data_IF_180278261449
#
_entry.id   IF_180278261449
#
_cell.length_a   1.000
_cell.length_b   1.000
_cell.length_c   1.000
_cell.angle_alpha   90.00
_cell.angle_beta   90.00
_cell.angle_gamma   90.00
#
_symmetry.space_group_name_H-M   'P 1'
#
loop_
_entity.id
_entity.type
_entity.pdbx_description
1 polymer ?
#
# COMPACT_ATOMS: atom_id res chain seq x y z
N UNK A 1 -10.90 -13.90 12.60
CA UNK A 1 -9.42 -13.55 12.87
C UNK A 1 -9.51 -12.15 13.85
N UNK A 2 -8.15 -12.84 14.43
CA UNK A 2 -7.65 -11.27 15.29
C UNK A 2 -6.35 -11.35 14.91
N UNK A 3 -5.73 -10.60 15.17
CA UNK A 3 -4.31 -9.98 15.64
C UNK A 3 -3.47 -11.58 16.10
N UNK A 4 -4.31 -12.09 17.24
CA UNK A 4 -3.59 -13.09 17.79
C UNK A 4 -3.71 -14.70 16.79
N UNK A 5 -4.37 -14.38 15.80
CA UNK A 5 -4.27 -15.71 14.80
C UNK A 5 -3.19 -15.50 13.92
N UNK A 6 -2.37 -14.76 13.75
CA UNK A 6 -1.39 -13.94 12.58
C UNK A 6 0.23 -14.27 13.97
N UNK A 7 0.96 -14.35 12.88
CA UNK A 7 2.45 -14.18 13.75
C UNK A 7 3.02 -13.40 12.59
N UNK A 8 3.17 -13.33 11.65
CA UNK A 8 3.76 -12.94 10.85
C UNK A 8 3.29 -11.98 9.49
N UNK A 9 3.87 -10.91 9.04
CA UNK A 9 3.60 -10.15 8.41
C UNK A 9 4.66 -9.59 7.27
N UNK A 10 4.13 -9.12 6.10
CA UNK A 10 5.16 -8.95 5.28
C UNK A 10 4.84 -7.21 4.76
N UNK A 11 5.47 -6.05 4.68
CA UNK A 11 5.13 -5.46 4.28
C UNK A 11 6.14 -4.57 3.23
N UNK A 12 5.30 -4.02 1.91
CA UNK A 12 5.96 -3.31 0.93
C UNK A 12 6.00 -1.36 1.44
N UNK A 13 6.41 -0.75 0.90
CA UNK A 13 6.89 0.02 1.18
C UNK A 13 6.85 0.79 2.56
N UNK A 14 8.01 0.04 3.03
CA UNK A 14 7.81 0.30 4.66
C UNK A 14 8.74 1.75 5.24
N UNK A 15 9.51 1.91 3.94
CA UNK A 15 10.45 2.96 4.65
C UNK A 15 9.40 4.19 5.02
N UNK A 16 8.37 4.97 4.69
CA UNK A 16 8.10 6.10 4.75
C UNK A 16 6.34 5.96 4.78
N UNK A 17 5.23 6.88 5.34
CA UNK A 17 4.26 7.09 5.30
C UNK A 17 3.40 6.00 5.60
N UNK A 18 2.12 5.85 4.73
CA UNK A 18 1.64 4.48 5.05
C UNK A 18 2.42 3.32 5.11
N UNK A 19 3.05 2.68 4.83
CA UNK A 19 3.74 1.61 4.86
C UNK A 19 4.80 1.69 5.92
N UNK A 20 5.46 2.36 6.58
CA UNK A 20 5.95 2.45 7.66
C UNK A 20 5.12 2.54 8.95
N UNK A 21 4.05 3.30 8.89
CA UNK A 21 3.10 3.71 10.03
C UNK A 21 2.14 1.80 10.24
N UNK A 22 2.15 1.20 8.87
CA UNK A 22 1.86 0.37 8.91
C UNK A 22 2.52 -0.83 9.99
N UNK A 23 3.76 -0.82 8.90
CA UNK A 23 4.48 -1.76 10.29
C UNK A 23 4.82 -1.85 11.17
N UNK A 24 5.17 -0.31 11.93
CA UNK A 24 4.89 -0.02 13.27
C UNK A 24 4.00 -0.62 13.96
N UNK A 25 2.31 -0.61 13.23
CA UNK A 25 1.13 -1.05 14.15
C UNK A 25 1.35 -2.49 14.01
N UNK A 26 1.56 -3.47 12.82
CA UNK A 26 1.71 -4.53 13.16
C UNK A 26 2.80 -5.51 14.09
N UNK A 27 3.83 -4.63 14.24
CA UNK A 27 4.69 -4.63 15.27
C UNK A 27 4.68 -4.45 16.38
N UNK A 28 3.89 -3.37 16.84
CA UNK A 28 3.01 -2.96 18.03
C UNK A 28 1.81 -4.22 18.50
N UNK A 29 1.44 -4.71 17.73
CA UNK A 29 0.46 -5.94 17.82
C UNK A 29 0.97 -7.06 17.59
N UNK A 30 2.24 -7.47 17.98
CA UNK A 30 3.10 -8.50 18.39
C UNK A 30 3.76 -9.43 17.03
N UNK A 31 3.14 -8.95 16.10
CA UNK A 31 3.73 -9.56 14.71
C UNK A 31 5.17 -9.35 14.56
N UNK A 32 5.86 -10.50 13.75
CA UNK A 32 6.91 -10.27 12.87
C UNK A 32 6.87 -9.87 11.71
N UNK A 33 7.58 -8.44 11.26
CA UNK A 33 6.99 -8.06 10.81
C UNK A 33 8.38 -7.86 9.59
N UNK A 34 8.22 -8.26 8.65
CA UNK A 34 9.44 -8.41 7.69
C UNK A 34 9.09 -6.72 6.85
N UNK A 35 9.91 -5.93 6.53
CA UNK A 35 10.01 -4.57 6.08
C UNK A 35 10.61 -4.49 5.08
N UNK A 36 9.81 -3.99 3.45
CA UNK A 36 10.76 -4.41 2.40
C UNK A 36 10.51 -3.06 1.90
N UNK A 37 11.77 -2.22 1.57
CA UNK A 37 11.55 -1.06 0.32
C UNK A 37 13.10 -0.83 -0.09
N UNK A 38 13.38 0.14 -0.81
CA UNK A 38 14.67 0.54 -1.51
C UNK A 38 15.58 1.44 -0.41
N UNK A 39 15.32 2.11 0.41
CA UNK A 39 15.71 2.79 1.46
C UNK A 39 16.38 2.54 2.48
N UNK A 40 17.71 1.91 2.94
CA UNK A 40 18.33 1.33 3.62
C UNK A 40 18.28 1.79 4.83
N UNK A 41 18.59 3.14 4.67
CA UNK A 41 18.68 3.98 6.24
C UNK A 41 16.72 3.91 6.78
N UNK A 42 16.14 4.57 5.99
CA UNK A 42 14.68 4.34 6.71
C UNK A 42 14.34 3.39 7.01
N UNK A 43 14.45 2.23 6.50
CA UNK A 43 14.62 0.50 6.67
C UNK A 43 14.98 0.29 8.49
N UNK A 44 16.47 0.49 8.58
CA UNK A 44 16.95 0.66 9.59
C UNK A 44 16.74 1.45 10.85
N UNK A 45 16.31 2.63 10.64
CA UNK A 45 15.31 3.60 11.63
C UNK A 45 14.44 2.99 12.12
N UNK A 46 13.29 2.35 11.32
CA UNK A 46 11.86 1.59 11.65
C UNK A 46 12.31 0.56 12.25
N UNK A 47 13.24 -0.76 11.77
CA UNK A 47 13.55 -2.05 12.35
C UNK A 47 14.15 -1.65 14.25
N UNK A 48 15.17 -0.31 14.21
CA UNK A 48 15.48 0.20 15.61
C UNK A 48 14.35 0.30 16.51
N UNK A 49 13.20 0.93 15.69
CA UNK A 49 12.01 1.43 16.81
C UNK A 49 10.59 0.25 17.25
N UNK A 50 10.86 -0.06 16.26
CA UNK A 50 9.60 -1.23 16.43
C UNK A 50 10.18 -3.28 16.17
N UNK A 51 11.86 -3.21 16.09
CA UNK A 51 12.18 -4.61 15.81
C UNK A 51 11.78 -5.28 14.49
N UNK A 52 11.60 -4.69 13.86
CA UNK A 52 10.77 -4.94 12.15
C UNK A 52 11.93 -5.81 11.66
N UNK A 53 11.98 -6.49 11.02
CA UNK A 53 13.31 -7.29 10.12
C UNK A 53 13.50 -6.63 8.61
N UNK A 54 14.60 -5.25 8.40
CA UNK A 54 14.39 -4.52 7.55
C UNK A 54 14.96 -5.64 6.13
N UNK A 55 14.57 -5.57 4.78
CA UNK A 55 14.90 -5.69 3.72
C UNK A 55 14.90 -5.02 2.32
N UNK A 56 15.88 -4.49 1.90
CA UNK A 56 16.34 -3.69 1.22
C UNK A 56 16.35 -4.33 -0.49
N UNK A 57 15.42 -3.87 -1.04
CA UNK A 57 15.07 -4.89 -2.26
C UNK A 57 14.20 -3.71 -2.37
N UNK A 58 14.25 -3.41 -4.32
CA UNK A 58 13.15 -3.06 -5.51
C UNK A 58 12.44 -4.38 -5.63
N UNK A 59 10.86 -3.16 -5.72
CA UNK A 59 9.58 -4.72 -6.13
C UNK A 59 9.83 -4.97 -7.11
N UNK A 60 10.62 -4.48 -8.33
CA UNK A 60 10.98 -5.10 -9.45
C UNK A 60 11.94 -6.16 -9.83
N UNK A 61 12.86 -6.18 -8.44
CA UNK A 61 13.10 -7.40 -8.76
C UNK A 61 12.62 -8.89 -8.44
N UNK A 62 12.36 -9.55 -9.24
CA UNK A 62 11.26 -10.87 -8.79
C UNK A 62 12.42 -11.76 -7.93
N UNK A 63 13.71 -11.78 -8.46
CA UNK A 63 14.78 -12.66 -7.94
C UNK A 63 15.22 -12.23 -6.48
N UNK A 64 15.17 -11.23 -6.00
CA UNK A 64 15.44 -10.47 -4.97
C UNK A 64 14.39 -10.90 -3.85
N UNK A 65 12.92 -10.41 -4.70
CA UNK A 65 11.71 -10.64 -3.39
C UNK A 65 11.85 -12.51 -3.59
N UNK A 66 11.88 -12.77 -4.96
CA UNK A 66 11.71 -14.72 -4.57
C UNK A 66 13.10 -14.86 -2.98
N UNK A 67 14.07 -14.66 -2.71
CA UNK A 67 14.69 -14.58 -1.86
C UNK A 67 14.66 -14.02 -0.69
N UNK A 68 13.69 -12.83 -0.18
CA UNK A 68 13.51 -12.31 0.58
C UNK A 68 12.21 -13.33 0.86
N UNK A 69 11.15 -13.65 0.45
CA UNK A 69 9.78 -14.54 0.85
C UNK A 69 10.32 -15.99 1.18
N UNK A 70 11.29 -16.98 0.29
CA UNK A 70 12.01 -18.19 0.76
C UNK A 70 11.14 -19.25 1.64
N UNK A 71 11.51 -19.51 2.62
CA UNK A 71 10.83 -20.16 3.70
C UNK A 71 9.75 -19.25 4.04
N UNK A 72 9.71 -18.10 4.15
CA UNK A 72 8.82 -17.18 5.52
C UNK A 72 7.55 -17.42 5.25
N UNK A 73 7.28 -18.35 6.42
CA UNK A 73 5.43 -17.96 6.54
C UNK A 73 4.96 -17.05 6.54
N UNK A 74 4.00 -16.35 5.70
CA UNK A 74 3.61 -14.84 5.93
C UNK A 74 2.18 -15.31 6.41
N UNK A 75 1.71 -14.59 7.43
CA UNK A 75 -0.07 -14.64 7.54
C UNK A 75 -0.50 -13.14 6.77
N UNK A 76 0.13 -11.91 6.99
CA UNK A 76 -0.25 -11.01 6.38
C UNK A 76 0.69 -10.14 5.45
N UNK A 77 0.19 -9.78 4.62
CA UNK A 77 0.68 -9.30 2.97
C UNK A 77 0.30 -8.24 2.92
N UNK A 78 0.36 -7.58 3.44
CA UNK A 78 0.71 -5.64 2.65
C UNK A 78 1.25 -4.99 1.70
N UNK A 79 0.67 -5.41 0.79
CA UNK A 79 0.99 -4.52 -0.74
C UNK A 79 0.80 -2.77 -0.62
N UNK A 80 1.91 -2.45 0.08
CA UNK A 80 1.88 -0.70 -0.08
C UNK A 80 2.96 0.33 -0.97
N UNK A 81 3.74 -0.29 -1.18
CA UNK A 81 4.46 0.18 -2.07
C UNK A 81 4.00 0.72 -3.55
N UNK A 82 3.83 1.85 -3.67
CA UNK A 82 3.69 2.52 -4.88
C UNK A 82 4.42 3.55 -5.59
N UNK A 83 3.99 3.87 -6.49
CA UNK A 83 4.66 5.49 -7.01
C UNK A 83 3.32 6.38 -7.75
N UNK A 84 3.44 7.53 -7.97
CA UNK A 84 2.81 8.60 -8.77
C UNK A 84 3.46 9.30 -9.15
N UNK A 85 3.05 9.98 -10.65
CA UNK A 85 3.72 10.62 -11.29
C UNK A 85 2.62 11.28 -12.12
N UNK A 86 2.13 12.54 -12.14
CA UNK A 86 1.08 13.28 -12.37
C UNK A 86 1.50 13.32 -14.00
N UNK A 87 0.34 13.33 -14.78
CA UNK A 87 0.75 13.42 -16.25
C UNK A 87 -0.30 12.95 -16.73
N UNK A 88 -1.31 13.70 -17.75
CA UNK A 88 -2.17 12.93 -18.94
C UNK A 88 -1.40 11.91 -19.78
N UNK A 89 -2.11 11.33 -20.66
CA UNK A 89 -1.11 9.93 -21.91
C UNK A 89 -0.82 11.05 -22.90
N UNK A 90 -0.66 12.55 -22.92
CA UNK A 90 -0.22 13.01 -23.70
C UNK A 90 1.32 13.16 -23.76
N UNK A 91 1.58 13.90 -22.03
CA UNK A 91 2.36 13.93 -21.32
C UNK A 91 3.53 13.07 -20.83
N UNK A 92 2.94 11.53 -20.56
CA UNK A 92 3.95 10.41 -20.16
C UNK A 92 4.74 10.52 -20.57
N UNK A 93 5.90 9.86 -20.14
CA UNK A 93 7.26 9.53 -20.75
C UNK A 93 6.81 7.71 -20.61
N UNK A 94 7.89 7.28 -21.63
CA UNK A 94 7.93 5.79 -21.34
C UNK A 94 8.48 5.35 -20.27
N UNK A 95 9.56 5.53 -19.54
CA UNK A 95 9.86 5.66 -18.50
C UNK A 95 8.95 6.08 -17.12
N UNK A 96 8.16 7.28 -17.13
CA UNK A 96 6.71 7.07 -15.72
C UNK A 96 6.03 6.00 -16.52
N UNK A 97 5.63 5.77 -17.44
CA UNK A 97 4.53 4.52 -17.70
C UNK A 97 5.27 3.15 -17.44
N UNK A 98 6.44 3.02 -17.52
CA UNK A 98 7.21 1.85 -17.08
C UNK A 98 7.33 1.49 -15.47
N UNK A 99 7.47 2.84 -14.85
CA UNK A 99 7.99 2.77 -13.39
C UNK A 99 6.28 2.76 -12.95
N UNK A 100 5.45 3.36 -12.95
CA UNK A 100 4.28 3.06 -13.03
C UNK A 100 3.39 1.76 -12.83
N UNK A 101 3.84 1.35 -13.71
CA UNK A 101 3.29 -0.28 -13.99
C UNK A 101 4.32 -1.34 -13.41
N UNK A 102 5.73 -1.11 -13.36
CA UNK A 102 6.62 -2.33 -13.30
C UNK A 102 6.26 -2.28 -11.33
N UNK A 103 5.90 -1.17 -10.46
CA UNK A 103 6.20 -1.08 -9.39
C UNK A 103 4.90 -0.75 -8.78
N UNK A 104 3.78 -0.10 -9.42
CA UNK A 104 2.21 -0.51 -8.45
C UNK A 104 1.32 -1.60 -9.07
N UNK A 105 1.87 -2.21 -10.00
CA UNK A 105 1.31 -3.46 -10.38
C UNK A 105 1.83 -4.78 -10.82
N UNK A 106 2.93 -4.83 -11.64
CA UNK A 106 3.49 -5.81 -11.72
C UNK A 106 4.36 -5.90 -10.64
N UNK A 107 5.27 -5.29 -9.61
CA UNK A 107 5.60 -5.84 -8.51
C UNK A 107 4.86 -6.50 -6.87
N UNK A 108 3.51 -5.86 -7.39
CA UNK A 108 2.43 -6.46 -6.54
C UNK A 108 2.15 -7.68 -6.75
N UNK A 109 2.13 -8.01 -7.97
CA UNK A 109 1.91 -9.13 -8.61
C UNK A 109 2.62 -10.45 -8.51
N UNK A 110 3.28 -9.77 -8.60
CA UNK A 110 5.02 -10.84 -8.38
C UNK A 110 5.09 -11.57 -6.92
N UNK A 111 4.82 -10.44 -6.05
CA UNK A 111 5.04 -10.74 -4.97
C UNK A 111 3.79 -11.75 -4.06
N UNK A 112 2.48 -10.86 -4.23
CA UNK A 112 1.44 -11.80 -4.29
C UNK A 112 1.51 -13.49 -4.79
N UNK A 113 1.70 -13.30 -5.61
CA UNK A 113 2.58 -14.90 -6.58
C UNK A 113 3.50 -15.74 -5.75
N UNK A 114 4.45 -14.92 -4.83
CA UNK A 114 5.48 -16.10 -4.48
C UNK A 114 4.63 -16.37 -3.23
N UNK A 115 3.77 -15.15 -2.62
CA UNK A 115 3.19 -15.35 -0.93
C UNK A 115 1.91 -16.10 -0.92
N UNK A 116 1.10 -15.98 -1.20
CA UNK A 116 -0.13 -16.98 -1.73
C UNK A 116 0.01 -17.97 -1.76
N UNK A 117 0.76 -18.67 -2.20
CA UNK A 117 0.76 -20.48 -2.31
C UNK A 117 1.12 -21.33 -0.85
N UNK A 118 1.70 -20.24 -0.09
CA UNK A 118 2.46 -20.50 1.31
C UNK A 118 0.77 -20.66 2.14
N UNK A 119 -0.35 -19.53 2.46
CA UNK A 119 -1.45 -19.00 2.90
C UNK A 119 -2.20 -19.91 2.54
N UNK A 120 -2.47 -20.28 0.85
CA UNK A 120 -3.55 -21.46 0.56
C UNK A 120 -2.79 -22.93 1.30
N UNK A 121 -1.65 -23.45 1.21
CA UNK A 121 -1.62 -24.20 2.22
C UNK A 121 -1.83 -24.27 3.62
N UNK A 122 -1.46 -23.71 3.93
CA UNK A 122 -1.44 -23.66 5.69
C UNK A 122 -3.44 -23.06 5.69
N UNK A 123 -3.71 -22.63 5.11
CA UNK A 123 -5.58 -22.14 5.20
C UNK A 123 -5.25 -21.09 6.04
N UNK A 124 -4.55 -20.34 6.30
CA UNK A 124 -4.84 -18.87 6.55
C UNK A 124 -3.78 -18.21 6.02
N UNK A 125 -4.29 -16.53 5.78
CA UNK A 125 -3.78 -15.51 5.50
C UNK A 125 -4.51 -14.62 5.25
N UNK A 126 -4.21 -12.92 5.17
CA UNK A 126 -4.67 -12.08 4.90
C UNK A 126 -3.46 -10.93 4.08
N UNK A 127 -4.50 -10.60 2.43
CA UNK A 127 -3.73 -10.20 1.64
C UNK A 127 -4.75 -8.68 1.89
N UNK A 128 -3.71 -7.15 2.31
CA UNK A 128 -4.31 -6.10 2.04
C UNK A 128 -3.23 -5.12 1.31
N UNK A 129 -4.34 -5.16 0.24
CA UNK A 129 -3.87 -3.83 -0.90
C UNK A 129 -3.99 -2.40 -0.52
N UNK A 130 -3.14 -1.48 -0.51
CA UNK A 130 -3.29 -0.28 -0.36
C UNK A 130 -3.45 0.27 -1.95
N UNK A 131 -5.10 0.59 -2.23
CA UNK A 131 -5.06 0.96 -3.29
C UNK A 131 -5.05 2.70 -3.59
N UNK A 132 -6.25 3.29 -4.22
CA UNK A 132 -6.75 4.71 -3.60
C UNK A 132 -8.16 4.65 -4.59
N UNK A 133 -8.64 5.89 -3.98
CA UNK A 133 -9.80 6.60 -4.93
C UNK A 133 -9.67 6.63 -6.46
N UNK A 134 -8.41 6.84 -6.56
CA UNK A 134 -7.92 6.88 -8.73
C UNK A 134 -8.17 5.47 -8.94
N UNK A 135 -8.75 4.26 -8.37
CA UNK A 135 -8.87 2.78 -8.98
C UNK A 135 -10.21 3.30 -8.94
N UNK A 136 -11.35 3.85 -8.01
CA UNK A 136 -12.64 3.81 -8.52
C UNK A 136 -13.16 5.46 -9.38
N UNK A 137 -12.64 6.33 -8.85
CA UNK A 137 -13.20 7.72 -9.89
C UNK A 137 -11.51 8.11 -10.48
N UNK A 138 -12.11 8.78 -11.74
CA UNK A 138 -11.57 9.66 -12.58
C UNK A 138 -10.99 11.29 -12.20
N UNK A 139 -10.11 11.57 -12.17
CA UNK A 139 -9.72 13.17 -11.45
C UNK A 139 -8.37 13.39 -12.80
N UNK A 140 -8.25 14.26 -13.58
CA UNK A 140 -7.31 15.00 -14.41
C UNK A 140 -5.86 14.58 -14.13
N UNK A 141 -5.02 14.25 -15.19
CA UNK A 141 -3.57 14.72 -14.92
C UNK A 141 -2.90 13.10 -14.25
N UNK A 142 -3.16 11.89 -14.17
CA UNK A 142 -2.81 10.86 -13.51
C UNK A 142 -3.36 9.82 -14.40
N UNK A 143 -3.37 9.59 -15.84
CA UNK A 143 -3.96 8.71 -16.66
C UNK A 143 -3.45 7.27 -16.23
N UNK A 144 -2.29 6.56 -16.35
CA UNK A 144 -1.45 5.70 -15.98
C UNK A 144 -1.71 5.37 -14.08
N UNK A 145 -1.20 6.13 -13.59
CA UNK A 145 -1.64 5.56 -12.37
C UNK A 145 -2.96 5.28 -11.95
N UNK A 146 -4.15 6.26 -12.44
CA UNK A 146 -5.60 5.49 -12.57
C UNK A 146 -5.61 4.09 -12.84
N UNK A 147 -4.95 4.02 -13.97
CA UNK A 147 -5.04 2.79 -14.55
C UNK A 147 -4.42 1.66 -13.95
N UNK A 148 -3.07 1.75 -13.23
CA UNK A 148 -2.71 1.03 -11.94
C UNK A 148 -3.39 0.65 -11.00
N UNK A 149 -4.25 1.77 -10.30
CA UNK A 149 -4.66 1.89 -8.95
C UNK A 149 -6.33 0.65 -9.38
N UNK A 150 -7.11 0.98 -10.48
CA UNK A 150 -8.09 0.23 -10.76
C UNK A 150 -7.61 -1.29 -11.12
N UNK A 151 -6.29 -1.21 -11.82
CA UNK A 151 -5.83 -3.03 -11.99
C UNK A 151 -5.72 -3.99 -10.39
N UNK A 152 -5.27 -2.74 -9.42
CA UNK A 152 -5.40 -3.30 -8.55
C UNK A 152 -6.69 -3.11 -7.74
N UNK A 153 -7.90 -2.67 -7.42
CA UNK A 153 -9.29 -2.89 -7.23
C UNK A 153 -9.54 -4.30 -8.49
N UNK A 154 -9.28 -4.71 -9.65
CA UNK A 154 -9.56 -5.73 -10.10
C UNK A 154 -8.80 -7.15 -9.36
N UNK A 155 -7.71 -7.35 -9.13
CA UNK A 155 -6.98 -7.98 -9.03
C UNK A 155 -7.77 -8.42 -7.37
N UNK A 156 -7.61 -7.35 -6.05
CA UNK A 156 -8.05 -7.27 -5.03
C UNK A 156 -9.58 -8.37 -5.17
N UNK A 157 -10.15 -8.21 -5.95
CA UNK A 157 -11.55 -8.89 -5.89
C UNK A 157 -11.35 -10.14 -7.00
N UNK A 158 -10.34 -10.24 -7.87
CA UNK A 158 -10.38 -11.88 -8.28
C UNK A 158 -9.29 -12.99 -7.45
N UNK A 159 -8.50 -12.13 -6.54
CA UNK A 159 -7.51 -13.12 -5.52
C UNK A 159 -8.35 -13.55 -4.72
N UNK A 160 -9.91 -13.17 -4.60
CA UNK A 160 -11.01 -14.02 -3.79
C UNK A 160 -11.00 -15.32 -4.47
N UNK A 161 -11.52 -15.11 -5.51
CA UNK A 161 -12.23 -16.31 -6.81
C UNK A 161 -10.75 -16.97 -6.58
N UNK A 162 -9.75 -16.57 -6.54
CA UNK A 162 -9.03 -17.79 -6.61
C UNK A 162 -8.61 -18.23 -5.35
N UNK A 163 -8.86 -17.78 -4.32
CA UNK A 163 -8.57 -18.18 -2.77
C UNK A 163 -10.28 -19.15 -2.54
N UNK A 164 -11.33 -19.45 -3.50
CA UNK A 164 -12.35 -19.77 -2.82
C UNK A 164 -12.33 -21.12 -2.06
N UNK A 165 -12.94 -21.48 -1.13
CA UNK A 165 -13.03 -22.45 -0.34
C UNK A 165 -11.70 -22.24 0.56
N UNK A 166 -10.86 -21.56 0.85
CA UNK A 166 -9.87 -21.26 1.39
C UNK A 166 -9.93 -20.54 2.48
N UNK A 167 -9.55 -20.21 4.04
CA UNK A 167 -9.46 -19.04 4.90
C UNK A 167 -8.76 -17.95 4.81
N UNK A 168 -8.55 -17.58 3.42
CA UNK A 168 -7.75 -16.55 2.86
C UNK A 168 -8.44 -15.38 2.62
N UNK A 169 -8.37 -13.82 3.43
CA UNK A 169 -8.88 -13.00 3.33
C UNK A 169 -8.29 -11.92 2.24
N UNK A 170 -8.96 -11.02 1.76
CA UNK A 170 -8.36 -10.06 0.77
C UNK A 170 -9.13 -8.77 0.92
N UNK A 171 -8.17 -8.02 1.37
CA UNK A 171 -8.99 -6.58 1.71
C UNK A 171 -8.28 -5.44 1.19
N UNK A 172 -8.81 -4.47 0.32
CA UNK A 172 -8.29 -3.23 -0.21
C UNK A 172 -8.85 -2.35 0.30
N UNK A 173 -7.86 -1.31 0.78
CA UNK A 173 -7.70 -0.18 1.51
C UNK A 173 -7.82 0.85 0.15
N UNK A 174 -8.69 2.34 -0.12
CA UNK A 174 -8.50 2.83 -1.13
C UNK A 174 -8.69 4.23 -0.07
N UNK A 175 -7.00 5.05 -0.30
CA UNK A 175 -7.46 6.24 0.48
C UNK A 175 -7.95 7.18 -0.83
N UNK A 176 -8.38 8.16 -0.01
CA UNK A 176 -8.08 9.62 -0.37
C UNK A 176 -6.90 10.08 -0.24
N UNK A 177 -7.09 11.70 -0.04
CA UNK A 177 -5.63 12.21 0.19
C UNK A 177 -5.36 12.34 1.44
N UNK A 178 -4.33 11.47 1.67
CA UNK A 178 -3.44 11.55 2.87
C UNK A 178 -1.90 11.98 3.49
N UNK A 179 -1.79 12.52 4.29
CA UNK A 179 -0.38 13.37 4.52
C UNK A 179 0.30 12.29 4.20
N UNK A 180 1.69 12.09 3.36
CA UNK A 180 2.67 11.70 2.74
C UNK A 180 3.41 12.39 2.02
N UNK A 181 4.77 11.88 1.73
CA UNK A 181 5.74 12.30 0.86
C UNK A 181 5.71 12.25 -0.56
N UNK A 182 4.45 11.77 -0.74
CA UNK A 182 4.09 11.55 -2.41
C UNK A 182 4.64 12.79 -3.54
N UNK A 183 3.63 13.51 -2.52
CA UNK A 183 3.65 14.35 -3.97
C UNK A 183 4.78 15.41 -3.59
N UNK A 184 5.83 15.10 -2.47
CA UNK A 184 7.14 15.97 -2.48
C UNK A 184 7.79 15.24 -3.40
N UNK A 185 7.48 13.39 -3.55
CA UNK A 185 8.66 13.28 -4.55
C UNK A 185 7.98 13.46 -5.71
N UNK A 186 7.02 13.58 -6.37
CA UNK A 186 6.64 14.03 -7.43
C UNK A 186 6.99 15.16 -8.16
N UNK A 187 7.70 16.39 -6.75
CA UNK A 187 8.62 17.67 -7.09
C UNK A 187 9.65 17.41 -7.52
N UNK A 188 10.34 15.95 -7.16
CA UNK A 188 11.97 16.09 -7.32
C UNK A 188 12.55 15.54 -6.00
N UNK A 189 11.73 15.44 -4.89
CA UNK A 189 12.24 14.54 -3.51
C UNK A 189 13.02 15.53 -2.75
N UNK A 190 13.32 16.72 -3.24
CA UNK A 190 13.82 17.61 -2.21
C UNK A 190 13.42 17.83 -0.47
N UNK A 191 14.36 18.90 0.24
CA UNK A 191 13.29 19.52 0.87
C UNK A 191 12.79 20.78 0.58
N UNK A 192 13.52 21.28 -0.19
CA UNK A 192 12.37 22.16 -0.82
C UNK A 192 10.75 22.05 -1.19
N UNK A 193 10.99 20.64 -2.17
CA UNK A 193 10.00 20.17 -2.84
C UNK A 193 9.17 19.67 -2.03
N UNK A 194 9.36 19.06 -0.55
CA UNK A 194 8.64 18.64 -0.05
C UNK A 194 7.45 19.66 1.10
N UNK A 195 8.87 20.75 1.03
CA UNK A 195 8.03 22.36 1.41
C UNK A 195 6.99 22.78 0.56
N UNK A 196 7.06 22.37 -0.25
CA UNK A 196 5.74 23.18 -1.61
C UNK A 196 4.91 22.22 -1.53
N UNK A 197 5.22 20.98 -1.43
CA UNK A 197 3.79 19.66 -1.86
C UNK A 197 3.49 19.97 -0.40
N UNK A 198 3.85 20.53 0.51
CA UNK A 198 3.14 20.07 2.14
C UNK A 198 2.09 21.39 2.10
N UNK A 199 2.72 23.19 1.66
CA UNK A 199 1.85 24.39 1.32
C UNK A 199 0.68 23.87 0.31
N UNK A 200 1.24 22.92 -1.33
CA UNK A 200 -0.18 23.27 -1.90
C UNK A 200 -0.62 22.31 -1.58
N UNK A 201 -0.73 21.13 -1.37
CA UNK A 201 -1.42 19.79 -1.09
C UNK A 201 -1.98 19.92 0.35
N UNK A 202 -1.46 20.15 1.35
CA UNK A 202 -1.74 19.85 2.69
C UNK A 202 -2.21 20.86 3.60
N UNK A 203 -1.23 21.69 3.61
CA UNK A 203 -1.58 23.56 4.53
C UNK A 203 -2.75 23.96 4.03
N UNK A 204 -3.66 24.29 5.33
CA UNK A 204 -5.08 24.76 5.01
C UNK A 204 -6.30 23.86 4.52
N UNK A 205 -5.92 22.07 4.87
CA UNK A 205 -6.85 21.39 4.13
C UNK A 205 -7.24 20.01 5.48
N UNK A 206 -8.20 19.44 5.86
CA UNK A 206 -7.94 18.44 6.26
C UNK A 206 -8.14 17.27 5.63
N UNK A 207 -6.91 16.53 5.74
CA UNK A 207 -6.25 15.82 4.67
C UNK A 207 -6.41 14.31 5.60
N UNK A 208 -6.74 12.83 5.26
CA UNK A 208 -6.71 11.69 5.87
C UNK A 208 -5.00 11.57 6.74
N UNK A 209 -4.46 10.81 7.48
CA UNK A 209 -3.11 10.98 8.06
C UNK A 209 -2.71 9.24 8.41
N UNK A 210 -1.90 8.85 7.91
CA UNK A 210 -1.45 7.46 8.41
C UNK A 210 -2.06 6.83 9.18
N UNK A 211 -2.11 7.49 10.35
CA UNK A 211 -3.40 6.80 11.33
C UNK A 211 -5.01 6.28 11.21
N UNK A 212 -5.53 6.97 10.06
CA UNK A 212 -6.77 6.87 9.57
C UNK A 212 -6.74 5.18 8.99
N UNK A 213 -5.41 5.34 7.74
CA UNK A 213 -5.16 4.02 7.05
C UNK A 213 -4.87 3.03 8.25
N UNK A 214 -4.25 2.90 9.37
CA UNK A 214 -3.66 2.14 9.94
C UNK A 214 -4.60 1.81 10.90
N UNK A 215 -5.99 2.50 11.22
CA UNK A 215 -7.78 2.09 11.34
C UNK A 215 -8.25 1.72 11.10
N UNK A 216 -8.31 1.51 9.74
CA UNK A 216 -8.62 0.81 8.90
C UNK A 216 -8.31 -0.58 8.55
N UNK A 217 -6.89 -0.76 8.11
CA UNK A 217 -6.26 -2.06 8.57
C UNK A 217 -6.72 -2.79 10.17
N UNK A 218 -6.77 -2.02 10.78
CA UNK A 218 -6.82 -2.53 12.35
C UNK A 218 -8.61 -3.65 12.15
N UNK A 219 -9.07 -2.44 11.93
CA UNK A 219 -11.23 -2.84 11.37
C UNK A 219 -10.61 -3.97 10.44
N UNK A 220 -9.97 -4.30 9.33
CA UNK A 220 -9.89 -5.24 8.53
C UNK A 220 -9.76 -6.49 9.26
N UNK A 221 -8.66 -6.32 9.89
CA UNK A 221 -7.59 -7.67 10.36
C UNK A 221 -8.67 -8.09 11.62
N UNK A 222 -9.31 -7.28 12.12
CA UNK A 222 -9.65 -7.59 13.71
C UNK A 222 -11.32 -8.44 13.44
N UNK A 223 -11.79 -7.91 12.11
CA UNK A 223 -13.08 -8.74 12.09
C UNK A 223 -13.64 -10.56 12.24
N UNK A 224 -14.55 -10.76 12.72
CA UNK A 224 -14.31 -12.16 13.10
C UNK A 224 -13.96 -13.13 11.44
N UNK A 225 -13.61 -14.42 11.46
CA UNK A 225 -13.34 -15.32 11.23
C UNK A 225 -13.82 -15.22 9.68
N UNK A 226 -14.93 -15.67 10.12
CA UNK A 226 -16.15 -15.60 8.86
C UNK A 226 -16.49 -14.37 7.62
N UNK A 227 -15.64 -13.13 8.55
CA UNK A 227 -16.16 -12.01 7.43
C UNK A 227 -14.78 -11.41 6.98
N UNK A 228 -15.20 -11.71 5.70
CA UNK A 228 -13.76 -10.28 4.82
C UNK A 228 -14.74 -8.98 4.02
N UNK A 229 -13.58 -8.51 4.64
CA UNK A 229 -14.00 -7.08 4.64
C UNK A 229 -13.01 -6.75 3.14
N UNK A 230 -13.79 -6.56 2.39
CA UNK A 230 -13.50 -6.76 0.73
C UNK A 230 -12.95 -5.48 0.19
N UNK A 231 -13.76 -3.95 0.82
CA UNK A 231 -13.08 -2.66 0.26
C UNK A 231 -13.10 -1.79 1.67
N UNK A 232 -12.57 -0.71 1.68
CA UNK A 232 -12.56 0.19 2.74
C UNK A 232 -12.25 1.36 1.60
N UNK A 233 -13.00 2.18 1.52
CA UNK A 233 -13.07 3.42 0.86
C UNK A 233 -12.83 4.65 2.12
N UNK A 234 -11.64 5.49 2.20
CA UNK A 234 -11.51 6.61 3.39
C UNK A 234 -11.15 7.61 2.18
N UNK A 235 -12.19 8.84 2.47
CA UNK A 235 -11.48 10.43 2.39
C UNK A 235 -11.56 11.41 3.20
N UNK A 236 -11.09 11.94 3.19
CA UNK A 236 -11.29 13.42 3.83
C UNK A 236 -12.41 14.18 3.82
N UNK A 237 -13.45 14.27 4.94
CA UNK A 237 -14.69 14.71 4.62
C UNK A 237 -14.91 15.91 3.55
N UNK A 238 -14.13 16.89 3.30
CA UNK A 238 -14.17 17.70 2.40
C UNK A 238 -13.80 17.68 1.13
N UNK A 239 -13.35 16.05 1.07
CA UNK A 239 -12.83 15.71 -0.63
C UNK A 239 -13.92 14.85 -1.27
N UNK A 240 -14.22 15.44 -2.33
CA UNK A 240 -15.82 14.77 -3.32
C UNK A 240 -14.73 14.00 -4.59
N UNK A 241 -15.54 12.81 -4.25
CA UNK A 241 -15.04 11.26 -5.05
C UNK A 241 -15.67 12.50 -6.94
N UNK A 242 -14.32 11.82 -7.56
CA UNK A 242 -14.08 12.35 -8.78
C UNK A 242 -13.43 13.76 -9.29
N UNK A 243 -13.12 14.75 -7.85
CA UNK A 243 -12.24 15.70 -8.38
C UNK A 243 -11.68 15.91 -7.03
N UNK A 244 -10.45 16.71 -7.60
CA UNK A 244 -9.25 17.98 -6.92
C UNK A 244 -10.10 18.92 -6.81
N UNK A 245 -11.41 18.87 -6.64
CA UNK A 245 -11.72 20.10 -6.44
C UNK A 245 -12.16 21.03 -4.92
N UNK A 246 -11.07 21.34 -4.47
CA UNK A 246 -11.44 21.89 -2.80
C UNK A 246 -12.39 22.68 -2.86
N UNK A 247 -13.19 22.83 -2.34
CA UNK A 247 -14.30 24.57 -2.01
C UNK A 247 -13.20 25.16 -0.89
N UNK A 248 -12.31 25.87 -1.36
CA UNK A 248 -11.39 26.64 -0.71
C UNK A 248 -12.51 27.17 0.07
N UNK A 249 -12.90 27.32 1.36
CA UNK A 249 -13.67 28.10 2.52
C UNK A 249 -12.71 28.91 3.82
#
# INVERSE_FOLDING_TARGET
>A
MSFSDYTTALVTGASTGMGAAIAERLAKRGLTVHAVARNEGRLAELADRTGAIPHVVDLTDTAALAAVVGDLKVDVLVNCAGVSRPGNILDSSEEDIDELVDVNLRGLLQLTRLVLPGMVERDLGHVINISSIAGLYNFYGHTVYHATKAAVHQISRQLRNDTVGKRIRVTEICPGRVETEIFGRNLGGTPEAMEEAWQTYYEGYESLTTDDIVNALDYAIETPRHVNVGMLELMPTFQVPGGLTFDRR
#
